data_IF_983063819132
#
_entry.id   IF_983063819132
#
_cell.length_a   1.000
_cell.length_b   1.000
_cell.length_c   1.000
_cell.angle_alpha   90.00
_cell.angle_beta   90.00
_cell.angle_gamma   90.00
#
_symmetry.space_group_name_H-M   'P 1'
#
loop_
_entity.id
_entity.type
_entity.pdbx_description
1 polymer ?
#
# COMPACT_ATOMS: atom_id res chain seq x y z
N UNK A 1 26.26 18.32 -33.29
CA UNK A 1 26.30 16.54 -32.54
C UNK A 1 25.98 17.28 -31.47
N UNK A 2 24.41 16.95 -31.01
CA UNK A 2 23.62 17.34 -29.91
C UNK A 2 23.74 16.70 -28.23
N UNK A 3 24.56 17.59 -27.61
CA UNK A 3 25.04 16.84 -26.19
C UNK A 3 23.63 15.83 -25.60
N UNK A 4 23.49 14.79 -25.70
CA UNK A 4 22.43 14.15 -25.07
C UNK A 4 22.26 13.77 -23.08
N UNK A 5 22.54 14.84 -22.59
CA UNK A 5 22.80 14.67 -20.78
C UNK A 5 22.34 15.91 -20.69
N UNK A 6 21.28 16.12 -20.60
CA UNK A 6 20.58 17.21 -19.66
C UNK A 6 19.55 16.08 -18.85
N UNK A 7 19.56 15.71 -18.59
CA UNK A 7 18.96 15.06 -17.24
C UNK A 7 18.44 15.58 -15.94
N UNK A 8 17.08 16.24 -15.99
CA UNK A 8 17.37 17.42 -14.67
C UNK A 8 17.57 16.41 -13.49
N UNK A 9 17.92 16.96 -12.91
CA UNK A 9 18.63 16.28 -11.41
C UNK A 9 17.32 16.47 -10.39
N UNK A 10 16.32 17.04 -10.52
CA UNK A 10 15.41 17.45 -9.68
C UNK A 10 13.83 16.34 -10.65
N UNK A 11 14.45 15.32 -10.99
CA UNK A 11 12.88 14.09 -11.11
C UNK A 11 12.71 13.54 -9.90
N UNK A 12 11.54 13.81 -10.06
CA UNK A 12 10.71 13.26 -8.61
C UNK A 12 11.21 11.95 -8.19
N UNK A 13 11.97 12.21 -7.18
CA UNK A 13 12.54 10.74 -6.58
C UNK A 13 11.28 9.80 -6.23
N UNK A 14 11.73 8.85 -7.07
CA UNK A 14 10.42 7.34 -7.50
C UNK A 14 10.81 6.50 -6.30
N UNK A 15 10.69 7.13 -4.64
CA UNK A 15 11.22 6.46 -3.74
C UNK A 15 10.29 4.98 -3.63
N UNK A 16 10.93 4.04 -3.30
CA UNK A 16 10.07 2.50 -3.42
C UNK A 16 8.70 2.70 -2.08
N UNK A 17 9.04 3.55 -0.94
CA UNK A 17 8.05 3.74 -0.02
C UNK A 17 6.97 4.57 -0.67
N UNK A 18 7.46 5.31 -1.20
CA UNK A 18 6.23 6.74 -2.36
C UNK A 18 5.66 5.86 -3.40
N UNK A 19 6.03 5.04 -3.69
CA UNK A 19 5.49 3.89 -4.47
C UNK A 19 4.48 2.46 -3.65
N UNK A 20 4.96 2.64 -2.93
CA UNK A 20 3.91 2.17 -1.95
C UNK A 20 2.84 2.53 -1.36
N UNK A 21 2.79 3.61 -0.82
CA UNK A 21 2.07 4.89 -0.59
C UNK A 21 0.97 5.09 -1.29
N UNK A 22 1.62 5.52 -2.74
CA UNK A 22 0.69 5.40 -3.58
C UNK A 22 -0.44 4.05 -3.98
N UNK A 23 0.01 3.00 -4.11
CA UNK A 23 -0.53 2.21 -3.93
C UNK A 23 -1.54 1.73 -3.11
N UNK A 24 -1.04 1.61 -1.75
CA UNK A 24 -2.18 1.79 -0.76
C UNK A 24 -3.25 2.38 -0.96
N UNK A 25 -3.51 4.28 -1.50
CA UNK A 25 -4.32 4.99 -1.79
C UNK A 25 -4.80 4.59 -2.50
N UNK A 26 -4.53 4.43 -3.47
CA UNK A 26 -5.15 3.70 -5.18
C UNK A 26 -5.75 2.96 -4.60
N UNK A 27 -5.20 1.48 -4.02
CA UNK A 27 -6.26 0.11 -3.61
C UNK A 27 -7.54 0.79 -2.79
N UNK A 28 -7.21 1.58 -1.77
CA UNK A 28 -8.44 1.64 -0.92
C UNK A 28 -9.52 2.53 -1.71
N UNK A 29 -8.85 3.54 -2.32
CA UNK A 29 -9.81 3.81 -3.32
C UNK A 29 -10.96 3.32 -3.90
N UNK A 30 -10.19 1.87 -4.39
CA UNK A 30 -11.33 1.05 -5.04
C UNK A 30 -12.27 0.33 -4.48
N UNK A 31 -11.87 -0.04 -3.04
CA UNK A 31 -12.27 -0.79 -2.63
C UNK A 31 -13.71 -0.05 -1.71
N UNK A 32 -13.71 1.05 -1.48
CA UNK A 32 -14.08 2.37 -1.11
C UNK A 32 -15.46 2.40 -2.33
N UNK A 33 -15.07 2.49 -3.47
CA UNK A 33 -15.92 2.80 -4.49
C UNK A 33 -16.74 1.57 -4.69
N UNK A 34 -16.38 0.82 -4.73
CA UNK A 34 -16.92 -0.82 -4.48
C UNK A 34 -18.19 -0.57 -3.61
N UNK A 35 -17.77 -0.41 -2.57
CA UNK A 35 -18.98 0.01 -1.18
C UNK A 35 -20.08 1.24 -1.67
N UNK A 36 -19.85 2.47 -2.27
CA UNK A 36 -20.41 3.21 -3.18
C UNK A 36 -21.19 2.63 -3.87
N UNK A 37 -21.31 1.81 -4.60
CA UNK A 37 -22.61 0.96 -5.57
C UNK A 37 -23.60 0.96 -5.25
N UNK A 38 -23.45 0.71 -3.68
CA UNK A 38 -24.49 0.45 -3.06
C UNK A 38 -25.65 2.00 -3.37
N UNK A 39 -25.40 2.91 -3.29
CA UNK A 39 -25.32 4.52 -3.28
C UNK A 39 -26.15 4.93 -4.56
N UNK A 40 -25.58 3.75 -5.52
CA UNK A 40 -26.23 4.11 -6.89
C UNK A 40 -26.90 2.89 -7.32
N UNK A 41 -27.32 2.20 -6.61
CA UNK A 41 -28.69 1.66 -6.76
C UNK A 41 -27.97 -0.12 -7.22
N UNK A 42 -26.78 -0.36 -7.20
CA UNK A 42 -26.19 -1.33 -7.84
C UNK A 42 -26.39 -2.21 -6.46
N UNK A 43 -27.42 -3.22 -6.05
CA UNK A 43 -27.76 -4.55 -5.21
C UNK A 43 -27.34 -5.70 -5.94
N UNK A 44 -27.19 -6.77 -4.75
CA UNK A 44 -26.87 -8.32 -4.83
C UNK A 44 -28.09 -8.76 -5.46
N UNK A 45 -29.32 -7.93 -5.14
CA UNK A 45 -30.89 -7.95 -5.81
C UNK A 45 -31.05 -7.89 -7.04
N UNK A 46 -30.46 -7.05 -7.62
CA UNK A 46 -30.32 -6.60 -9.17
C UNK A 46 -29.56 -7.23 -10.31
N UNK A 47 -28.10 -7.21 -9.39
CA UNK A 47 -26.83 -7.60 -10.70
C UNK A 47 -26.31 -8.63 -9.92
N UNK A 48 -26.94 -9.84 -8.75
CA UNK A 48 -25.70 -10.96 -7.96
C UNK A 48 -24.68 -11.02 -8.60
N UNK A 49 -24.49 -11.59 -9.63
CA UNK A 49 -23.51 -11.87 -10.43
C UNK A 49 -22.05 -10.86 -10.56
N UNK A 50 -22.50 -9.42 -10.56
CA UNK A 50 -21.53 -8.58 -10.26
C UNK A 50 -20.98 -8.22 -9.11
N UNK A 51 -22.21 -7.73 -8.22
CA UNK A 51 -21.74 -8.29 -6.61
C UNK A 51 -20.79 -8.91 -6.32
N UNK A 52 -21.17 -10.40 -6.48
CA UNK A 52 -20.60 -11.25 -6.17
C UNK A 52 -19.31 -10.96 -6.72
N UNK A 53 -18.70 -11.10 -7.95
CA UNK A 53 -17.24 -10.63 -8.51
C UNK A 53 -16.11 -9.60 -8.04
N UNK A 54 -17.37 -8.39 -7.73
CA UNK A 54 -16.95 -7.00 -7.22
C UNK A 54 -16.27 -7.39 -5.61
N UNK A 55 -16.91 -8.31 -4.81
CA UNK A 55 -16.82 -8.65 -3.54
C UNK A 55 -15.54 -9.19 -3.52
N UNK A 56 -15.03 -10.12 -4.05
CA UNK A 56 -14.37 -11.41 -4.89
C UNK A 56 -12.61 -9.97 -5.03
N UNK A 57 -13.33 -9.36 -5.84
CA UNK A 57 -12.19 -8.47 -6.51
C UNK A 57 -11.46 -7.62 -5.12
N UNK A 58 -12.94 -6.86 -4.19
CA UNK A 58 -12.59 -6.31 -2.71
C UNK A 58 -11.46 -7.26 -1.83
N UNK A 59 -11.77 -8.38 -1.77
CA UNK A 59 -10.87 -9.22 -0.61
C UNK A 59 -9.79 -9.29 -1.10
N UNK A 60 -9.58 -9.24 -2.11
CA UNK A 60 -8.31 -9.62 -3.09
C UNK A 60 -7.56 -8.12 -2.91
N UNK A 61 -8.24 -6.68 -2.93
CA UNK A 61 -7.32 -5.74 -2.68
C UNK A 61 -7.19 -5.38 -1.37
N UNK A 62 -7.73 -5.88 -0.30
CA UNK A 62 -8.15 -5.71 0.92
C UNK A 62 -6.80 -6.65 1.63
N UNK A 63 -6.31 -7.96 0.97
CA UNK A 63 -5.30 -8.49 1.10
C UNK A 63 -4.11 -7.82 0.62
N UNK A 64 -3.75 -7.56 -0.63
CA UNK A 64 -2.55 -6.84 -0.87
C UNK A 64 -2.46 -5.04 -0.11
N UNK A 65 -3.52 -4.57 0.32
CA UNK A 65 -3.37 -3.56 1.24
C UNK A 65 -2.74 -3.66 2.20
N UNK A 66 -3.01 -5.01 3.19
CA UNK A 66 -2.58 -5.18 4.72
C UNK A 66 -0.78 -5.97 4.27
N UNK A 67 -0.68 -5.96 3.02
CA UNK A 67 0.58 -6.56 2.88
C UNK A 67 1.59 -5.41 2.18
N UNK A 68 0.87 -4.10 1.81
CA UNK A 68 1.57 -3.46 1.20
C UNK A 68 1.61 -2.53 2.77
N UNK A 69 1.10 -2.03 4.00
CA UNK A 69 0.85 -1.97 5.01
C UNK A 69 2.27 -2.52 5.60
N UNK A 70 2.42 -3.95 5.83
CA UNK A 70 3.40 -4.32 6.43
C UNK A 70 5.00 -4.03 5.61
N UNK A 71 4.82 -4.26 4.46
CA UNK A 71 5.87 -3.62 3.69
C UNK A 71 6.63 -2.04 3.70
N UNK A 72 5.32 -0.97 3.87
CA UNK A 72 5.76 0.03 4.68
C UNK A 72 6.07 0.36 6.04
N UNK A 73 5.41 -0.14 6.84
CA UNK A 73 6.21 -0.34 8.39
C UNK A 73 7.42 -1.21 8.30
N UNK A 74 8.16 -1.86 7.90
CA UNK A 74 9.20 -2.89 7.28
C UNK A 74 10.41 -1.72 7.24
N UNK A 75 9.92 -0.71 6.07
CA UNK A 75 10.48 0.28 5.33
C UNK A 75 11.17 1.35 6.81
N UNK A 76 9.62 1.95 6.99
CA UNK A 76 9.48 3.44 7.95
C UNK A 76 10.17 2.94 9.51
N UNK A 77 10.13 1.78 9.82
CA UNK A 77 10.99 1.79 11.30
C UNK A 77 11.48 0.25 11.13
N UNK A 78 12.84 0.56 10.98
CA UNK A 78 13.54 -0.98 10.92
C UNK A 78 13.59 -1.43 12.14
N UNK A 79 13.54 -0.56 13.37
CA UNK A 79 13.68 -1.30 14.66
C UNK A 79 12.45 -1.91 15.48
N UNK A 80 11.10 -2.02 14.39
CA UNK A 80 10.17 -3.07 15.06
C UNK A 80 10.81 -4.40 14.45
N UNK A 81 12.04 -4.31 13.01
CA UNK A 81 12.20 -5.67 12.97
C UNK A 81 13.46 -6.47 14.15
N UNK A 82 13.86 -5.35 15.16
CA UNK A 82 14.44 -5.89 16.51
C UNK A 82 13.32 -5.65 17.77
N UNK A 83 14.03 -6.95 18.47
CA UNK A 83 12.81 -6.82 19.53
C UNK A 83 13.79 -6.52 20.95
N UNK A 84 14.14 -5.01 20.49
CA UNK A 84 14.63 -4.49 21.65
C UNK A 84 14.06 -3.41 22.42
N UNK A 85 13.22 -4.31 23.20
CA UNK A 85 12.86 -3.57 24.40
C UNK A 85 14.14 -2.30 24.97
N UNK A 86 13.68 -1.70 25.71
CA UNK A 86 14.49 -0.19 26.58
C UNK A 86 14.99 -0.89 27.37
N UNK A 87 14.93 -2.60 27.62
CA UNK A 87 15.71 -3.39 28.57
C UNK A 87 16.98 -3.98 28.50
N UNK A 88 16.80 -4.02 27.37
CA UNK A 88 17.82 -4.70 26.62
C UNK A 88 19.31 -4.06 26.74
N UNK A 89 20.45 -4.57 27.61
CA UNK A 89 21.55 -3.93 28.15
C UNK A 89 22.32 -4.46 26.80
N UNK A 90 23.13 -3.31 26.18
CA UNK A 90 24.33 -3.51 26.01
C UNK A 90 25.43 -4.75 26.45
N UNK A 91 25.77 -5.62 25.65
CA UNK A 91 26.66 -6.60 26.58
C UNK A 91 27.94 -5.65 26.37
N UNK A 92 28.73 -5.12 27.24
CA UNK A 92 30.20 -4.71 27.83
C UNK A 92 30.65 -5.73 27.53
N UNK A 93 31.51 -5.78 26.69
CA UNK A 93 32.94 -6.23 25.67
C UNK A 93 34.00 -6.35 26.74
N UNK A 94 34.42 -7.35 27.73
CA UNK A 94 35.29 -7.15 28.47
C UNK A 94 36.69 -6.75 27.28
#
# INVERSE_FOLDING_TARGET
MANKTDVDYNLPYDNRTQRLKRRYQGLSRVAAAINDLYIYGVYPSNFPNLTTVLEQAKDHCKEIIKETKKEIALIEDPATNYDITENDKLEEVQ
#
